data_IF_155097544611
#
_entry.id   IF_155097544611
#
_cell.length_a   1.000
_cell.length_b   1.000
_cell.length_c   1.000
_cell.angle_alpha   90.00
_cell.angle_beta   90.00
_cell.angle_gamma   90.00
#
_symmetry.space_group_name_H-M   'P 1'
#
loop_
_entity.id
_entity.type
_entity.pdbx_description
1 polymer ?
#
# COMPACT_ATOMS: atom_id res chain seq x y z
N UNK A 1 -11.31 19.42 13.68
CA UNK A 1 -11.04 19.63 12.16
C UNK A 1 -10.66 18.19 12.01
N UNK A 2 -10.74 17.71 11.21
CA UNK A 2 -10.45 16.14 10.11
C UNK A 2 -9.29 16.11 9.25
N UNK A 3 -8.31 15.46 10.00
CA UNK A 3 -7.11 14.99 9.30
C UNK A 3 -7.45 14.42 8.06
N UNK A 4 -9.02 13.80 7.73
CA UNK A 4 -8.75 12.97 6.41
C UNK A 4 -9.65 14.66 5.34
N UNK A 5 -8.99 14.49 4.27
CA UNK A 5 -9.08 15.36 3.40
C UNK A 5 -10.31 15.45 2.56
N UNK A 6 -11.31 15.17 2.84
CA UNK A 6 -12.55 15.17 1.87
C UNK A 6 -12.81 15.23 0.56
N UNK A 7 -11.61 16.15 -0.20
CA UNK A 7 -11.79 16.13 -1.53
C UNK A 7 -10.72 14.97 -1.89
N UNK A 8 -10.02 14.71 -1.37
CA UNK A 8 -9.24 13.14 -1.51
C UNK A 8 -9.61 12.22 -1.71
N UNK A 9 -11.00 12.34 -1.06
CA UNK A 9 -11.77 10.76 -1.37
C UNK A 9 -12.38 10.94 -2.43
N UNK A 10 -12.83 12.01 -2.76
CA UNK A 10 -13.89 12.22 -3.89
C UNK A 10 -13.01 12.04 -5.25
N UNK A 11 -12.06 12.72 -5.04
CA UNK A 11 -10.66 12.66 -6.07
C UNK A 11 -10.42 10.98 -6.62
N UNK A 12 -10.29 10.34 -5.23
CA UNK A 12 -9.62 8.85 -5.07
C UNK A 12 -11.34 7.96 -6.05
N UNK A 13 -12.61 8.54 -5.41
CA UNK A 13 -13.65 7.87 -6.19
C UNK A 13 -13.54 7.52 -7.75
N UNK A 14 -14.00 9.11 -7.98
CA UNK A 14 -13.23 9.04 -9.52
C UNK A 14 -12.75 9.23 -10.35
N UNK A 15 -11.06 8.72 -9.52
CA UNK A 15 -10.03 7.87 -10.10
C UNK A 15 -10.42 6.45 -10.51
N UNK A 16 -10.77 5.89 -9.32
CA UNK A 16 -10.98 4.10 -9.84
C UNK A 16 -11.82 4.22 -10.72
N UNK A 17 -13.29 4.87 -10.76
CA UNK A 17 -14.27 4.61 -11.72
C UNK A 17 -13.69 4.43 -13.01
N UNK A 18 -12.17 5.48 -13.40
CA UNK A 18 -12.25 6.03 -14.68
C UNK A 18 -11.40 4.01 -14.76
N UNK A 19 -10.62 3.90 -14.40
CA UNK A 19 -9.81 2.43 -14.21
C UNK A 19 -10.56 0.96 -14.62
N UNK A 20 -11.85 0.90 -13.88
CA UNK A 20 -12.39 -0.15 -14.18
C UNK A 20 -13.10 0.00 -15.65
N UNK A 21 -12.86 1.17 -16.62
CA UNK A 21 -13.17 0.54 -18.18
C UNK A 21 -12.26 -0.36 -18.63
N UNK A 22 -10.78 -0.61 -18.41
CA UNK A 22 -10.09 -1.44 -19.25
C UNK A 22 -9.64 -2.44 -18.40
N UNK A 23 -9.94 -3.92 -18.24
CA UNK A 23 -9.12 -4.80 -18.40
C UNK A 23 -9.54 -6.01 -19.05
N UNK A 24 -9.77 -6.58 -20.13
CA UNK A 24 -9.58 -8.46 -20.56
C UNK A 24 -8.31 -8.89 -21.10
N UNK A 25 -8.13 -9.76 -20.81
CA UNK A 25 -7.27 -10.82 -21.18
C UNK A 25 -5.75 -10.67 -20.71
N UNK A 26 -4.62 -11.84 -20.25
CA UNK A 26 -5.07 -13.33 -19.89
C UNK A 26 -3.13 -13.62 -19.60
N UNK A 27 -3.64 -14.25 -18.48
CA UNK A 27 -3.10 -15.87 -18.31
C UNK A 27 -1.60 -16.03 -18.05
N UNK A 28 -0.43 -15.21 -18.50
CA UNK A 28 0.84 -15.40 -18.89
C UNK A 28 1.71 -14.54 -18.00
N UNK A 29 1.53 -13.66 -17.36
CA UNK A 29 1.72 -12.32 -16.79
C UNK A 29 2.49 -12.57 -15.14
N UNK A 30 2.56 -13.32 -14.60
CA UNK A 30 2.68 -13.72 -13.07
C UNK A 30 4.23 -14.08 -12.92
N UNK A 31 5.32 -14.40 -13.63
CA UNK A 31 6.83 -14.17 -13.60
C UNK A 31 6.98 -12.64 -14.43
N UNK A 32 6.13 -12.38 -15.47
CA UNK A 32 6.56 -11.08 -15.95
C UNK A 32 6.16 -9.68 -15.04
N UNK A 33 5.23 -9.99 -14.24
CA UNK A 33 4.55 -8.79 -13.09
C UNK A 33 5.34 -8.56 -11.73
N UNK A 34 6.11 -9.47 -11.31
CA UNK A 34 7.53 -9.56 -10.82
C UNK A 34 8.33 -8.87 -11.15
N UNK A 35 8.53 -9.30 -12.62
CA UNK A 35 9.90 -8.73 -12.88
C UNK A 35 10.00 -7.47 -13.63
N UNK A 36 8.81 -7.01 -13.64
CA UNK A 36 8.07 -5.34 -14.38
C UNK A 36 8.36 -4.71 -12.89
N UNK A 37 7.97 -5.77 -11.53
CA UNK A 37 7.54 -4.91 -10.64
C UNK A 37 9.41 -4.02 -9.64
N UNK A 38 10.01 -5.63 -9.77
CA UNK A 38 11.44 -5.15 -9.92
C UNK A 38 11.93 -3.97 -10.58
N UNK A 39 11.88 -4.16 -11.67
CA UNK A 39 12.51 -3.10 -12.74
C UNK A 39 11.99 -1.87 -12.58
N UNK A 40 10.43 -1.64 -11.90
CA UNK A 40 10.33 -0.61 -12.04
C UNK A 40 10.72 0.23 -11.74
N UNK A 41 11.89 0.65 -11.05
CA UNK A 41 11.97 1.51 -10.33
C UNK A 41 14.17 1.65 -11.01
N UNK A 42 14.38 1.19 -11.71
CA UNK A 42 15.44 0.87 -12.19
C UNK A 42 15.64 1.83 -13.56
N UNK A 43 16.47 2.80 -13.90
CA UNK A 43 16.82 4.01 -14.85
C UNK A 43 16.93 2.91 -16.29
N UNK A 44 16.81 1.55 -16.16
CA UNK A 44 17.17 0.46 -17.41
C UNK A 44 16.54 -0.39 -17.74
N UNK A 45 14.81 -0.07 -16.79
CA UNK A 45 13.43 -0.92 -17.03
C UNK A 45 13.58 -2.29 -18.16
N UNK A 46 13.92 -1.94 -19.36
CA UNK A 46 13.75 -2.47 -20.26
C UNK A 46 15.29 -3.83 -20.49
N UNK A 47 16.41 -3.77 -19.92
CA UNK A 47 17.41 -4.19 -19.88
C UNK A 47 17.20 -5.22 -18.62
N UNK A 48 16.66 -4.51 -17.57
CA UNK A 48 16.35 -5.28 -16.15
C UNK A 48 15.50 -6.38 -16.95
N UNK A 49 14.23 -6.06 -17.22
CA UNK A 49 13.24 -7.45 -17.75
C UNK A 49 14.15 -8.20 -18.33
N UNK A 50 14.70 -8.22 -19.44
CA UNK A 50 14.87 -9.36 -20.28
C UNK A 50 16.11 -10.00 -19.70
N UNK A 51 16.59 -9.16 -18.92
CA UNK A 51 17.80 -10.11 -18.24
C UNK A 51 17.27 -11.07 -17.09
N UNK A 52 16.20 -10.46 -16.33
CA UNK A 52 15.40 -11.29 -15.33
C UNK A 52 14.77 -12.52 -16.18
N UNK A 53 14.14 -12.21 -17.14
CA UNK A 53 13.39 -13.07 -18.02
C UNK A 53 14.00 -14.60 -18.45
N UNK A 54 15.42 -14.04 -18.64
CA UNK A 54 16.24 -14.92 -19.37
C UNK A 54 16.74 -15.80 -18.27
N UNK A 55 16.79 -15.70 -17.57
CA UNK A 55 17.29 -16.36 -16.50
C UNK A 55 16.24 -17.54 -15.78
N UNK A 56 15.91 -18.87 -16.48
CA UNK A 56 15.01 -20.06 -15.69
C UNK A 56 14.63 -19.74 -14.19
N UNK A 57 15.87 -19.26 -13.30
CA UNK A 57 15.55 -19.63 -11.89
C UNK A 57 14.85 -18.14 -10.93
N UNK A 58 14.96 -16.99 -11.83
CA UNK A 58 13.93 -16.42 -11.17
C UNK A 58 12.65 -16.43 -11.44
N UNK A 59 12.44 -17.26 -12.35
CA UNK A 59 10.76 -18.37 -12.22
C UNK A 59 10.61 -18.84 -10.98
N UNK A 60 11.64 -19.59 -10.70
CA UNK A 60 11.63 -21.12 -9.85
C UNK A 60 12.01 -20.83 -8.19
N UNK A 61 12.87 -19.28 -7.89
CA UNK A 61 12.49 -19.86 -6.63
C UNK A 61 11.41 -19.47 -6.43
N UNK A 62 10.22 -20.20 -5.01
CA UNK A 62 8.90 -20.02 -4.50
C UNK A 62 8.96 -18.63 -4.16
N UNK A 63 8.93 -17.56 -5.23
CA UNK A 63 8.71 -16.58 -5.54
C UNK A 63 7.29 -15.77 -5.08
N UNK A 64 5.87 -17.00 -4.78
CA UNK A 64 4.86 -16.64 -4.44
C UNK A 64 5.31 -16.89 -2.78
N UNK A 65 5.75 -17.89 -2.39
CA UNK A 65 5.93 -18.03 -1.20
C UNK A 65 6.40 -16.56 -0.35
N UNK A 66 7.83 -16.32 -1.05
CA UNK A 66 8.49 -15.12 -0.47
C UNK A 66 7.69 -13.93 -0.66
N UNK A 67 6.86 -13.74 -1.49
CA UNK A 67 5.40 -12.52 -2.02
C UNK A 67 4.65 -12.29 -0.74
N UNK A 68 4.37 -13.94 -0.59
CA UNK A 68 2.74 -14.11 0.82
C UNK A 68 3.61 -13.49 2.17
N UNK A 69 4.79 -14.16 1.88
CA UNK A 69 5.57 -13.84 3.57
C UNK A 69 6.21 -12.05 3.41
N UNK A 70 6.46 -11.25 2.47
CA UNK A 70 6.82 -9.78 2.68
C UNK A 70 5.03 -9.57 2.84
N UNK A 71 4.08 -9.78 2.37
CA UNK A 71 2.67 -9.49 2.43
C UNK A 71 2.17 -9.50 3.75
N UNK A 72 2.64 -10.57 4.04
CA UNK A 72 2.05 -11.15 5.25
C UNK A 72 2.64 -10.50 6.71
N UNK A 73 4.10 -9.75 6.39
CA UNK A 73 4.59 -9.00 8.13
C UNK A 73 4.70 -7.63 7.11
N UNK A 74 4.10 -7.28 6.50
CA UNK A 74 3.69 -6.07 5.87
C UNK A 74 1.80 -5.96 6.74
N UNK A 75 1.08 -7.00 6.38
CA UNK A 75 -0.05 -6.71 7.51
C UNK A 75 -0.07 -6.64 8.86
N UNK A 76 1.04 -7.42 9.61
CA UNK A 76 1.25 -7.62 10.87
C UNK A 76 1.73 -6.48 11.28
N UNK A 77 2.92 -5.82 10.51
CA UNK A 77 3.11 -4.41 10.86
C UNK A 77 2.48 -3.00 10.79
N UNK A 78 1.45 -3.23 9.92
CA UNK A 78 0.57 -2.16 9.97
C UNK A 78 -0.67 -2.61 10.44
N UNK A 79 -0.94 -3.92 10.81
CA UNK A 79 -2.21 -3.88 12.50
C UNK A 79 -1.41 -3.60 13.94
N UNK A 80 0.50 -3.37 14.06
CA UNK A 80 0.93 -3.21 15.11
C UNK A 80 1.20 -1.66 15.01
N UNK A 81 0.69 -0.98 14.37
CA UNK A 81 0.89 0.37 14.27
C UNK A 81 -0.79 1.26 14.11
N UNK A 82 -1.51 0.15 13.64
CA UNK A 82 -3.01 0.64 13.48
C UNK A 82 -3.53 0.59 15.25
N UNK A 83 -2.91 -0.34 16.23
CA UNK A 83 -2.92 -0.18 17.54
C UNK A 83 -2.46 0.54 18.41
N UNK A 84 -1.17 1.09 17.92
CA UNK A 84 -0.12 2.47 18.68
C UNK A 84 -0.95 3.33 18.29
N UNK A 85 -1.88 4.03 17.37
CA UNK A 85 -2.14 5.10 16.41
C UNK A 85 -3.48 4.88 17.29
N UNK A 86 -4.76 3.78 17.57
CA UNK A 86 -5.20 3.91 18.29
C UNK A 86 -5.66 4.18 19.95
N UNK A 87 -4.32 4.15 20.46
CA UNK A 87 -3.93 4.45 21.57
C UNK A 87 -3.45 5.85 21.89
N UNK A 88 -2.68 6.06 21.14
CA UNK A 88 -2.29 7.86 20.85
C UNK A 88 -3.58 8.35 20.94
N UNK A 89 -4.38 8.07 19.91
CA UNK A 89 -6.00 8.80 19.79
C UNK A 89 -6.86 8.75 21.13
N UNK A 90 -6.60 8.15 22.19
CA UNK A 90 -7.27 8.01 23.41
C UNK A 90 -6.52 8.62 24.71
N UNK A 91 -5.29 8.69 24.68
CA UNK A 91 -4.53 9.13 25.63
C UNK A 91 -3.54 10.88 24.96
N UNK A 92 -3.88 11.21 23.59
CA UNK A 92 -3.19 12.62 23.87
C UNK A 92 -4.46 13.69 23.78
N UNK A 93 -3.85 14.53 24.22
CA UNK A 93 -4.83 15.79 25.37
C UNK A 93 -5.32 17.27 23.99
N UNK A 94 -4.23 17.41 22.73
CA UNK A 94 -4.83 18.41 21.81
C UNK A 94 -5.84 17.41 20.70
N UNK A 95 -7.05 17.81 21.10
CA UNK A 95 -8.19 17.32 20.27
C UNK A 95 -7.73 17.37 18.96
N UNK A 96 -6.99 18.26 18.02
CA UNK A 96 -6.65 17.97 16.79
C UNK A 96 -5.86 16.72 16.54
N UNK A 97 -4.97 16.62 17.67
CA UNK A 97 -4.10 15.17 17.08
C UNK A 97 -4.64 13.88 17.74
N UNK A 98 -5.78 13.74 18.13
CA UNK A 98 -6.82 13.19 18.53
C UNK A 98 -7.52 12.41 17.37
N UNK A 99 -7.90 13.18 16.91
CA UNK A 99 -9.07 13.47 15.45
C UNK A 99 -8.09 13.04 14.16
N UNK A 100 -6.85 13.31 14.58
CA UNK A 100 -5.91 13.00 13.23
C UNK A 100 -5.40 11.36 13.56
N UNK A 101 -4.66 11.03 14.62
CA UNK A 101 -4.94 9.31 15.26
C UNK A 101 -6.20 8.98 15.12
N UNK A 102 -7.27 9.11 14.90
CA UNK A 102 -8.42 8.23 14.39
C UNK A 102 -8.27 8.34 13.14
N UNK A 103 -8.35 9.14 12.73
CA UNK A 103 -8.35 9.16 11.29
C UNK A 103 -7.16 8.47 10.61
N UNK A 104 -5.66 8.06 11.02
CA UNK A 104 -4.77 7.70 10.25
C UNK A 104 -5.62 6.20 10.77
N UNK A 105 -5.73 5.78 12.31
CA UNK A 105 -6.23 4.47 12.73
C UNK A 105 -7.21 3.61 11.78
N UNK A 106 -8.12 4.49 10.96
CA UNK A 106 -8.97 4.29 9.71
C UNK A 106 -8.02 3.70 8.40
N UNK A 107 -7.33 4.38 8.22
CA UNK A 107 -6.47 4.57 7.18
C UNK A 107 -5.27 3.25 7.48
N UNK A 108 -4.77 2.95 8.34
CA UNK A 108 -4.19 1.73 8.75
C UNK A 108 -4.75 0.37 8.52
N UNK A 109 -6.22 0.33 8.82
CA UNK A 109 -7.06 -0.51 9.28
C UNK A 109 -7.53 -1.11 7.18
N UNK A 110 -7.72 0.42 6.96
CA UNK A 110 -8.10 0.06 5.24
C UNK A 110 -6.33 -1.04 4.55
N UNK A 111 -5.12 0.02 4.96
CA UNK A 111 -3.93 -0.56 4.07
C UNK A 111 -3.86 -2.41 4.65
N UNK A 112 -4.29 -2.58 5.75
CA UNK A 112 -4.00 -4.06 6.41
C UNK A 112 -4.86 -5.10 5.46
N UNK A 113 -6.23 -4.31 5.18
CA UNK A 113 -7.05 -5.08 4.58
C UNK A 113 -6.97 -5.17 2.90
N UNK A 114 -6.25 -3.77 2.64
CA UNK A 114 -5.85 -4.27 1.30
C UNK A 114 -4.26 -4.79 0.80
N UNK A 115 -3.42 -5.03 1.79
CA UNK A 115 -2.60 -5.86 1.97
C UNK A 115 -3.43 -7.35 1.85
N UNK A 116 -3.77 -7.58 2.55
CA UNK A 116 -4.73 -8.95 3.01
C UNK A 116 -5.21 -9.04 1.45
N UNK A 117 -5.69 -8.51 0.94
CA UNK A 117 -6.51 -8.90 -0.05
C UNK A 117 -5.28 -8.42 -1.33
N UNK A 118 -4.31 -8.42 -0.94
CA UNK A 118 -2.95 -8.52 -2.20
C UNK A 118 -2.41 -9.60 -1.71
N UNK A 119 -2.60 -10.73 -0.58
CA UNK A 119 -2.23 -11.76 -0.49
C UNK A 119 -3.18 -12.73 -1.13
N UNK A 120 -4.33 -12.78 -1.07
CA UNK A 120 -5.59 -13.51 -1.96
C UNK A 120 -5.41 -13.36 -3.59
N UNK A 121 -5.36 -12.20 -4.14
CA UNK A 121 -4.96 -11.72 -5.59
C UNK A 121 -3.76 -12.30 -6.16
N UNK A 122 -2.64 -12.38 -4.80
CA UNK A 122 -1.35 -13.30 -5.27
C UNK A 122 -1.76 -15.32 -5.15
N UNK A 123 -2.61 -15.22 -4.31
CA UNK A 123 -3.37 -16.56 -4.54
C UNK A 123 -3.83 -16.82 -6.06
N UNK A 124 -4.70 -15.89 -6.31
CA UNK A 124 -5.04 -15.95 -7.91
C UNK A 124 -4.66 -15.85 -9.45
N UNK A 125 -3.08 -15.52 -9.01
CA UNK A 125 -2.25 -15.16 -9.58
C UNK A 125 -2.77 -13.67 -10.46
N UNK A 126 -3.28 -12.93 -9.81
CA UNK A 126 -3.79 -11.17 -10.16
C UNK A 126 -2.96 -10.49 -9.85
N UNK A 127 -1.60 -10.31 -10.49
CA UNK A 127 -0.64 -9.59 -9.92
C UNK A 127 -0.94 -7.86 -10.22
N UNK A 128 -1.86 -7.25 -11.43
CA UNK A 128 -2.41 -6.25 -11.55
C UNK A 128 -3.08 -5.71 -9.73
N UNK A 129 -3.78 -6.85 -9.87
CA UNK A 129 -4.31 -6.20 -8.60
C UNK A 129 -4.04 -6.59 -6.95
N UNK A 130 -2.58 -7.32 -7.12
CA UNK A 130 -1.42 -6.93 -5.90
C UNK A 130 -1.34 -5.48 -6.08
N UNK A 131 -0.59 -5.20 -7.51
CA UNK A 131 -0.25 -3.63 -7.87
C UNK A 131 -1.48 -2.54 -6.90
N UNK A 132 -1.99 -3.00 -7.51
CA UNK A 132 -3.52 -1.75 -7.44
C UNK A 132 -3.43 -1.68 -5.79
N UNK A 133 -3.75 -2.93 -4.58
CA UNK A 133 -3.72 -2.91 -3.37
C UNK A 133 -2.96 -2.37 -2.73
N UNK A 134 -1.24 -3.02 -3.21
CA UNK A 134 -0.27 -2.37 -2.13
C UNK A 134 -0.06 -1.01 -2.40
N UNK A 135 -0.32 -0.13 -3.81
CA UNK A 135 -0.45 0.91 -4.01
C UNK A 135 -1.58 1.96 -3.34
N UNK A 136 -2.68 1.42 -3.30
CA UNK A 136 -3.74 1.67 -2.38
C UNK A 136 -3.66 1.97 -1.21
N UNK A 137 -2.72 0.99 -0.22
CA UNK A 137 -2.24 0.74 0.95
C UNK A 137 -0.60 1.48 1.26
N UNK A 138 -0.20 2.09 0.39
CA UNK A 138 0.68 3.05 0.42
C UNK A 138 -0.25 4.48 0.54
N UNK A 139 -1.09 4.50 -0.53
CA UNK A 139 -2.09 6.14 -0.39
C UNK A 139 -2.09 6.05 1.02
N UNK A 140 -3.31 5.45 1.46
CA UNK A 140 -3.94 5.86 3.04
C UNK A 140 -2.52 5.71 3.63
N UNK A 141 -1.55 4.93 4.00
CA UNK A 141 -0.56 5.23 4.90
C UNK A 141 0.03 7.02 4.19
N UNK A 142 0.42 7.45 3.63
CA UNK A 142 0.23 8.52 3.06
C UNK A 142 0.04 9.87 3.37
N UNK A 143 -1.96 9.46 3.11
CA UNK A 143 -3.42 10.14 3.87
C UNK A 143 -3.15 10.53 5.31
N UNK A 144 -2.81 9.41 5.98
CA UNK A 144 -2.09 9.66 7.33
C UNK A 144 -1.37 10.53 7.82
N UNK A 145 -0.19 10.23 7.08
CA UNK A 145 0.96 11.39 7.38
C UNK A 145 0.89 12.76 6.73
N UNK A 146 -0.36 13.19 5.53
CA UNK A 146 -0.07 14.57 5.07
C UNK A 146 -1.32 14.77 5.93
N UNK A 147 -2.16 14.35 6.86
CA UNK A 147 -3.42 14.59 7.50
C UNK A 147 -2.99 15.77 8.82
N UNK A 148 -1.79 15.22 9.66
CA UNK A 148 -1.01 15.94 10.45
C UNK A 148 -0.55 17.19 9.85
N UNK A 149 0.05 17.35 8.61
CA UNK A 149 0.56 18.57 8.13
C UNK A 149 -0.73 19.81 7.62
N UNK A 150 -1.96 19.53 7.92
CA UNK A 150 -2.81 20.44 7.72
C UNK A 150 -2.98 21.42 8.44
N UNK A 151 -1.97 21.20 9.56
CA UNK A 151 -1.68 22.51 10.69
C UNK A 151 -0.28 22.59 10.72
N UNK A 152 -0.19 24.14 10.92
CA UNK A 152 1.32 24.45 11.09
C UNK A 152 1.86 23.91 12.16
N UNK A 153 3.08 23.64 12.25
CA UNK A 153 3.59 23.14 13.29
C UNK A 153 3.48 21.53 14.38
N UNK A 154 2.58 21.17 13.18
CA UNK A 154 2.33 19.73 13.95
C UNK A 154 2.75 18.26 13.34
N UNK A 155 3.07 17.75 13.92
CA UNK A 155 4.18 16.32 13.38
C UNK A 155 2.93 15.48 13.80
N UNK A 156 3.32 14.15 13.17
CA UNK A 156 3.05 12.46 13.78
C UNK A 156 3.96 12.28 14.86
N UNK A 157 3.61 11.33 15.83
CA UNK A 157 4.30 10.44 16.64
C UNK A 157 4.64 9.28 16.14
N UNK A 158 4.06 8.69 14.54
CA UNK A 158 4.28 7.49 14.07
C UNK A 158 5.09 7.87 12.30
N UNK A 159 5.71 9.35 12.13
CA UNK A 159 6.13 9.53 11.47
C UNK A 159 7.56 8.67 10.57
N UNK A 160 7.99 7.85 12.10
CA UNK A 160 9.32 6.81 11.80
C UNK A 160 9.05 5.53 10.98
N UNK A 161 7.63 5.42 11.50
CA UNK A 161 6.75 4.18 10.99
C UNK A 161 5.88 4.15 9.53
N UNK A 162 6.35 5.35 8.57
CA UNK A 162 6.05 5.58 7.76
C UNK A 162 6.83 5.78 6.26
N UNK A 163 8.12 5.47 6.62
CA UNK A 163 9.01 5.38 5.27
C UNK A 163 9.42 3.84 5.30
N UNK A 164 8.52 3.59 4.34
CA UNK A 164 9.33 2.15 3.60
C UNK A 164 10.36 2.58 2.37
#
# INVERSE_FOLDING_TARGET
MSCRNSYFLLLLALFIISQAHTMLASDTEAGLGYIQFTCKNTSEYDLCVSTLQSDPTSMTADLKGLLTNVLRATTAYGADVATKVTELSKTDQDPFLMQCYTDCSERYIDAVDQIDDSVAALDSKGFDDVVAWVNAAIADVQTCEAGFLQKPGYTSAIKDQNYI
#
